data_IF_449735480670
#
_entry.id   IF_449735480670
#
_cell.length_a   1.000
_cell.length_b   1.000
_cell.length_c   1.000
_cell.angle_alpha   90.00
_cell.angle_beta   90.00
_cell.angle_gamma   90.00
#
_symmetry.space_group_name_H-M   'P 1'
#
loop_
_entity.id
_entity.type
_entity.pdbx_description
1 polymer ?
#
# COMPACT_ATOMS: atom_id res chain seq x y z
N UNK A 1 16.98 12.82 20.81
CA UNK A 1 16.34 13.15 19.71
C UNK A 1 16.39 12.69 18.55
N UNK A 2 15.80 12.96 17.63
CA UNK A 2 15.71 12.61 16.13
C UNK A 2 16.21 13.20 15.29
N UNK A 3 17.70 12.95 14.82
CA UNK A 3 17.98 13.98 13.58
C UNK A 3 17.12 13.88 12.56
N UNK A 4 16.79 15.49 12.14
CA UNK A 4 16.01 15.97 10.73
C UNK A 4 17.23 16.55 10.07
N UNK A 5 17.21 15.97 8.83
CA UNK A 5 17.77 16.62 7.37
C UNK A 5 16.76 17.65 6.50
N UNK A 6 16.56 18.44 6.27
CA UNK A 6 15.66 19.21 5.29
C UNK A 6 16.43 19.37 3.90
N UNK A 7 15.16 18.97 2.95
CA UNK A 7 15.99 19.25 1.75
C UNK A 7 15.11 18.32 0.66
N UNK A 8 15.78 18.12 -0.72
CA UNK A 8 15.01 17.28 -1.89
C UNK A 8 15.57 15.64 -1.83
N UNK A 9 14.64 15.13 -1.17
CA UNK A 9 15.32 13.48 -0.95
C UNK A 9 15.24 12.87 -2.45
N UNK A 10 15.49 13.57 -3.69
CA UNK A 10 15.65 13.14 -4.92
C UNK A 10 17.18 13.21 -5.24
N UNK A 11 18.08 14.32 -4.72
CA UNK A 11 19.31 14.55 -4.38
C UNK A 11 20.07 13.52 -3.90
N UNK A 12 20.83 12.60 -4.75
CA UNK A 12 21.70 11.75 -4.02
C UNK A 12 22.63 12.39 -2.85
N UNK A 13 23.25 13.64 -2.98
CA UNK A 13 24.23 14.21 -2.11
C UNK A 13 23.30 14.24 -0.53
N UNK A 14 22.24 14.93 -0.62
CA UNK A 14 20.96 15.13 0.12
C UNK A 14 21.04 13.79 1.14
N UNK A 15 20.64 12.30 0.56
CA UNK A 15 20.83 10.94 1.05
C UNK A 15 22.22 10.33 1.59
N UNK A 16 23.16 10.82 1.43
CA UNK A 16 24.28 10.52 1.66
C UNK A 16 24.66 11.06 2.76
N UNK A 17 24.39 12.55 2.68
CA UNK A 17 24.74 13.29 4.29
C UNK A 17 23.89 13.36 4.93
N UNK A 18 22.61 12.22 5.29
CA UNK A 18 22.03 12.01 5.80
C UNK A 18 21.50 10.26 6.30
N UNK A 19 22.77 9.90 5.91
CA UNK A 19 23.25 8.90 6.21
C UNK A 19 22.85 7.34 5.09
N UNK A 20 21.87 7.56 4.53
CA UNK A 20 21.12 6.60 3.61
C UNK A 20 21.61 5.30 3.28
N UNK A 21 23.24 5.36 2.75
CA UNK A 21 24.16 4.39 2.62
C UNK A 21 24.00 2.98 3.63
N UNK A 22 23.68 3.70 4.96
CA UNK A 22 23.89 3.03 6.32
C UNK A 22 22.52 2.33 7.05
N UNK A 23 21.62 2.94 6.54
CA UNK A 23 20.35 2.90 7.33
C UNK A 23 20.00 1.44 7.13
N UNK A 24 19.09 0.82 8.19
CA UNK A 24 19.02 -0.21 7.83
C UNK A 24 17.49 -0.22 7.60
N UNK A 25 16.93 0.22 7.26
CA UNK A 25 15.71 0.64 6.77
C UNK A 25 14.88 2.02 5.99
N UNK A 26 14.63 1.92 5.13
CA UNK A 26 13.97 3.29 4.28
C UNK A 26 12.64 3.09 3.97
N UNK A 27 11.99 4.34 4.47
CA UNK A 27 10.52 4.59 4.35
C UNK A 27 10.55 6.02 3.15
N UNK A 28 9.93 5.52 2.22
CA UNK A 28 10.00 6.94 1.13
C UNK A 28 7.78 6.91 1.06
N UNK A 29 7.43 8.18 2.06
CA UNK A 29 6.06 8.45 2.41
C UNK A 29 6.00 9.95 1.27
N UNK A 30 6.17 9.81 0.15
CA UNK A 30 6.24 10.88 -0.47
C UNK A 30 4.77 11.34 -1.54
N UNK A 31 4.19 12.40 -1.38
CA UNK A 31 2.49 12.60 -1.53
C UNK A 31 2.84 12.68 -3.29
N UNK A 32 4.20 12.88 -3.94
CA UNK A 32 3.87 12.46 -5.41
C UNK A 32 4.19 11.40 -5.99
N UNK A 33 3.77 10.57 -6.96
CA UNK A 33 4.54 9.22 -7.36
C UNK A 33 5.83 9.23 -7.92
N UNK A 34 6.21 10.70 -9.04
CA UNK A 34 7.37 10.90 -9.56
C UNK A 34 8.71 11.22 -8.91
N UNK A 35 8.18 11.69 -7.95
CA UNK A 35 9.07 11.82 -6.95
C UNK A 35 9.88 10.39 -6.12
N UNK A 36 8.52 9.72 -5.29
CA UNK A 36 8.98 8.81 -5.01
C UNK A 36 9.46 7.92 -5.57
N UNK A 37 9.35 7.63 -6.98
CA UNK A 37 9.74 7.03 -7.85
C UNK A 37 11.17 6.99 -7.97
N UNK A 38 11.61 8.68 -8.21
CA UNK A 38 12.87 9.01 -8.39
C UNK A 38 14.01 8.33 -7.22
N UNK A 39 13.61 8.96 -5.63
CA UNK A 39 13.91 9.31 -4.71
C UNK A 39 14.28 7.30 -3.98
N UNK A 40 13.11 6.22 -4.57
CA UNK A 40 13.35 4.87 -4.41
C UNK A 40 14.41 4.24 -5.22
N UNK A 41 14.65 4.97 -6.95
CA UNK A 41 16.26 4.59 -7.61
C UNK A 41 16.89 4.94 -7.31
N UNK A 42 17.18 6.38 -6.31
CA UNK A 42 18.63 6.67 -5.92
C UNK A 42 18.61 5.85 -4.41
N UNK A 43 18.13 5.82 -3.73
CA UNK A 43 18.67 4.91 -2.46
C UNK A 43 18.97 3.53 -3.21
N UNK A 44 18.28 3.00 -4.30
CA UNK A 44 18.69 1.48 -4.74
C UNK A 44 20.00 1.98 -5.22
N UNK A 45 20.63 2.88 -5.86
CA UNK A 45 22.10 3.37 -6.66
C UNK A 45 22.99 3.38 -4.93
N UNK A 46 22.77 3.82 -4.06
CA UNK A 46 23.32 3.91 -2.81
C UNK A 46 23.57 2.79 -2.32
N UNK A 47 22.74 1.82 -1.88
CA UNK A 47 22.50 0.28 -1.38
C UNK A 47 21.36 -0.52 -1.77
N UNK A 48 21.82 -1.52 -3.00
CA UNK A 48 20.99 -2.64 -3.16
C UNK A 48 20.58 -3.51 -2.46
N UNK A 49 20.89 -3.13 -1.19
CA UNK A 49 20.48 -4.35 -0.37
C UNK A 49 19.26 -3.97 0.73
N UNK A 50 19.36 -2.53 1.00
CA UNK A 50 18.47 -2.12 2.09
C UNK A 50 17.11 -2.31 1.65
N UNK A 51 16.05 -2.66 3.13
CA UNK A 51 14.55 -2.92 2.62
C UNK A 51 14.27 -1.82 3.01
N UNK A 52 12.98 -1.51 1.62
CA UNK A 52 12.83 -0.17 1.36
C UNK A 52 11.35 -0.28 0.81
N UNK A 53 10.63 0.45 1.93
CA UNK A 53 9.18 0.50 2.00
C UNK A 53 8.81 2.00 0.74
N UNK A 54 7.81 2.00 0.07
CA UNK A 54 7.21 3.18 -0.23
C UNK A 54 5.76 3.43 -0.48
N UNK A 55 5.26 4.40 -0.60
CA UNK A 55 3.95 4.95 -0.07
C UNK A 55 3.36 4.51 -2.02
N UNK A 56 2.32 4.11 -2.09
CA UNK A 56 1.38 4.34 -3.32
C UNK A 56 -0.51 4.50 -3.23
N UNK A 57 -0.45 5.61 -4.18
CA UNK A 57 -2.17 5.72 -4.15
C UNK A 57 -2.92 4.59 -5.24
N UNK A 58 -2.18 4.01 -6.04
CA UNK A 58 -3.28 2.88 -6.69
C UNK A 58 -1.99 1.57 -7.27
N UNK A 59 -2.71 0.45 -7.37
CA UNK A 59 -2.18 -0.54 -7.99
C UNK A 59 -0.83 -0.74 -9.02
N UNK A 60 -1.21 0.32 -9.91
CA UNK A 60 -0.33 1.09 -11.02
C UNK A 60 0.70 1.70 -10.33
N UNK A 61 0.70 2.58 -9.81
CA UNK A 61 1.81 3.36 -8.98
C UNK A 61 2.83 1.94 -8.26
N UNK A 62 2.17 0.78 -7.35
CA UNK A 62 2.17 0.20 -6.83
C UNK A 62 3.47 -0.85 -7.48
N UNK A 63 3.28 -1.29 -8.84
CA UNK A 63 3.95 -1.80 -9.65
C UNK A 63 5.05 -1.32 -10.18
N UNK A 64 4.91 -0.27 -10.69
CA UNK A 64 5.85 1.03 -10.90
C UNK A 64 7.45 1.31 -9.91
N UNK A 65 6.47 1.44 -8.44
CA UNK A 65 7.72 1.08 -7.83
C UNK A 65 8.41 0.15 -7.26
N UNK A 66 7.97 -1.03 -7.47
CA UNK A 66 8.26 -2.10 -7.15
C UNK A 66 9.34 -2.72 -8.22
N UNK A 67 9.30 -2.04 -9.55
CA UNK A 67 9.99 -2.34 -10.78
C UNK A 67 11.21 -1.24 -10.55
N UNK A 68 11.32 -0.67 -10.32
CA UNK A 68 12.25 0.59 -9.24
C UNK A 68 13.08 0.33 -8.14
N UNK A 69 12.53 -0.75 -7.64
CA UNK A 69 13.69 -1.46 -6.70
C UNK A 69 12.72 -1.03 -5.31
N UNK A 70 11.28 -1.18 -5.41
CA UNK A 70 11.00 -1.08 -3.97
C UNK A 70 10.94 -2.32 -3.22
N UNK A 71 11.09 -2.89 -1.53
CA UNK A 71 11.09 -4.22 -1.42
C UNK A 71 9.73 -4.31 -0.82
N UNK A 72 9.15 -3.30 -0.78
CA UNK A 72 7.49 -3.65 -0.61
C UNK A 72 6.94 -2.22 -1.01
N UNK A 73 5.52 -2.24 -0.82
CA UNK A 73 4.60 -0.78 -1.67
C UNK A 73 3.61 -0.70 -0.47
N UNK A 74 3.21 0.20 -0.05
CA UNK A 74 1.92 0.19 1.16
C UNK A 74 0.91 1.29 -0.11
N UNK A 75 -0.46 0.47 0.10
CA UNK A 75 -1.65 1.43 -0.21
C UNK A 75 -2.05 1.83 0.77
N UNK A 76 -1.93 2.65 1.65
CA UNK A 76 -2.63 3.28 2.60
C UNK A 76 -4.70 3.20 2.80
N UNK A 77 -5.01 3.88 1.54
CA UNK A 77 -6.37 3.49 1.01
C UNK A 77 -6.77 2.02 1.60
N UNK A 78 -6.26 0.77 0.66
CA UNK A 78 -6.91 -0.47 0.75
C UNK A 78 -6.64 -0.76 2.24
N UNK A 79 -5.54 -0.35 3.23
CA UNK A 79 -5.31 -0.99 4.26
C UNK A 79 -6.20 -0.11 5.35
N UNK A 80 -6.51 0.80 5.13
CA UNK A 80 -7.65 1.52 5.68
C UNK A 80 -9.19 1.14 5.29
N UNK A 81 -9.46 0.33 3.89
CA UNK A 81 -10.67 -0.29 3.50
C UNK A 81 -10.69 -1.78 4.52
N UNK A 82 -9.47 -2.50 4.78
CA UNK A 82 -9.32 -3.51 5.52
C UNK A 82 -9.78 -3.19 6.79
N UNK A 83 -9.34 -1.93 7.30
CA UNK A 83 -9.62 -1.94 8.68
C UNK A 83 -11.13 -1.27 9.35
N UNK A 84 -11.71 -0.56 8.16
CA UNK A 84 -12.93 -0.52 8.24
C UNK A 84 -14.02 -1.71 7.75
N UNK A 85 -13.73 -2.58 7.23
CA UNK A 85 -14.65 -3.92 6.83
C UNK A 85 -14.29 -4.32 8.36
N UNK A 86 -13.07 -5.01 8.68
CA UNK A 86 -13.38 -5.43 10.03
C UNK A 86 -13.54 -5.09 11.26
N UNK A 87 -13.87 -3.82 11.46
CA UNK A 87 -14.64 -2.87 12.45
C UNK A 87 -16.14 -3.00 12.08
N UNK A 88 -16.96 -3.09 11.16
CA UNK A 88 -17.91 -3.50 10.47
C UNK A 88 -18.39 -4.63 11.12
N UNK A 89 -17.50 -5.83 10.51
CA UNK A 89 -18.11 -6.88 10.80
C UNK A 89 -18.09 -7.51 12.08
N UNK A 90 -17.22 -7.02 13.33
CA UNK A 90 -17.07 -6.55 14.70
C UNK A 90 -18.38 -5.83 15.34
N UNK A 91 -18.96 -5.10 14.29
CA UNK A 91 -20.10 -4.41 14.95
C UNK A 91 -21.63 -4.98 14.49
N UNK A 92 -21.55 -5.88 13.53
CA UNK A 92 -22.36 -6.90 13.15
C UNK A 92 -22.29 -7.96 13.97
N UNK A 93 -21.20 -8.45 15.37
CA UNK A 93 -20.99 -9.68 15.60
C UNK A 93 -20.24 -10.65 14.45
N UNK A 94 -20.30 -10.87 13.73
CA UNK A 94 -19.64 -11.61 12.98
C UNK A 94 -18.35 -12.05 13.28
N UNK A 95 -18.16 -13.59 13.05
CA UNK A 95 -17.38 -14.19 13.91
C UNK A 95 -15.66 -13.76 13.24
N UNK A 96 -14.39 -13.29 14.05
CA UNK A 96 -13.26 -13.44 13.54
C UNK A 96 -12.54 -14.27 12.61
N UNK A 97 -13.02 -15.22 12.56
CA UNK A 97 -13.06 -16.40 11.07
C UNK A 97 -13.58 -15.53 9.77
N UNK A 98 -14.61 -15.94 9.97
CA UNK A 98 -15.55 -15.41 8.67
C UNK A 98 -14.83 -13.92 8.05
N UNK A 99 -14.27 -12.83 9.23
CA UNK A 99 -13.21 -11.85 8.88
C UNK A 99 -11.89 -12.42 8.13
N UNK A 100 -11.13 -12.59 8.36
CA UNK A 100 -9.90 -13.62 7.85
C UNK A 100 -10.10 -14.31 6.83
N UNK A 101 -10.91 -15.38 6.81
CA UNK A 101 -11.68 -15.57 5.15
C UNK A 101 -11.51 -14.57 4.35
N UNK A 102 -12.27 -13.67 4.68
CA UNK A 102 -12.51 -12.73 3.61
C UNK A 102 -11.48 -11.80 3.11
N UNK A 103 -10.91 -10.74 3.85
CA UNK A 103 -9.91 -10.66 4.37
C UNK A 103 -8.95 -11.12 3.19
N UNK A 104 -8.47 -12.67 3.33
CA UNK A 104 -7.57 -13.42 2.50
C UNK A 104 -8.11 -13.14 1.01
N UNK A 105 -9.58 -13.62 1.14
CA UNK A 105 -9.62 -13.70 0.01
C UNK A 105 -9.61 -12.43 -1.30
N UNK A 106 -9.92 -11.28 -0.76
CA UNK A 106 -9.46 -9.86 -1.24
C UNK A 106 -7.85 -9.79 -1.57
N UNK A 107 -6.96 -10.45 -0.63
CA UNK A 107 -5.79 -10.54 -0.90
C UNK A 107 -5.57 -11.49 -2.08
N UNK A 108 -5.89 -12.45 -2.30
CA UNK A 108 -5.78 -13.80 -3.26
C UNK A 108 -6.56 -12.77 -4.75
N UNK A 109 -7.31 -12.14 -4.70
CA UNK A 109 -7.93 -11.55 -6.07
C UNK A 109 -7.32 -10.20 -6.70
N UNK A 110 -6.38 -9.57 -5.52
CA UNK A 110 -5.10 -8.81 -5.65
C UNK A 110 -3.99 -9.28 -6.48
N UNK A 111 -3.55 -10.36 -5.99
CA UNK A 111 -2.24 -11.43 -6.81
C UNK A 111 -2.74 -11.74 -8.05
N UNK A 112 -3.97 -12.28 -8.23
CA UNK A 112 -4.27 -12.80 -9.73
C UNK A 112 -4.11 -11.51 -10.69
N UNK A 113 -4.12 -10.28 -10.76
CA UNK A 113 -4.14 -9.34 -11.66
C UNK A 113 -5.02 -9.44 -12.54
N UNK A 114 -6.06 -9.80 -12.28
CA UNK A 114 -7.34 -9.57 -13.20
C UNK A 114 -8.10 -8.71 -12.70
N UNK A 115 -8.05 -7.67 -13.72
CA UNK A 115 -8.59 -5.94 -13.81
C UNK A 115 -9.80 -5.89 -13.54
N UNK A 116 -10.31 -5.08 -12.63
CA UNK A 116 -11.82 -4.14 -12.47
C UNK A 116 -12.28 -3.88 -14.00
N UNK A 117 -12.46 -4.72 -14.99
CA UNK A 117 -13.37 -4.58 -15.85
C UNK A 117 -14.68 -4.25 -15.38
N UNK A 118 -15.15 -3.01 -15.15
CA UNK A 118 -16.53 -2.70 -14.60
C UNK A 118 -17.70 -3.33 -14.77
N UNK A 119 -17.70 -4.58 -13.76
CA UNK A 119 -18.99 -5.12 -13.70
C UNK A 119 -19.84 -4.98 -12.98
N UNK A 120 -21.02 -4.59 -13.72
CA UNK A 120 -22.28 -4.01 -13.38
C UNK A 120 -22.73 -4.70 -12.20
N UNK A 121 -22.75 -4.05 -10.67
CA UNK A 121 -23.51 -4.54 -9.78
C UNK A 121 -24.73 -4.82 -9.85
N UNK A 122 -25.41 -5.71 -10.40
CA UNK A 122 -26.94 -6.08 -10.85
C UNK A 122 -27.77 -6.00 -8.44
N UNK A 123 -27.95 -5.06 -8.37
CA UNK A 123 -28.77 -4.62 -7.08
C UNK A 123 -29.53 -5.95 -6.92
N UNK A 124 -29.20 -6.98 -6.14
CA UNK A 124 -29.89 -8.00 -5.73
C UNK A 124 -31.11 -7.65 -4.87
N UNK A 125 -32.02 -7.71 -5.61
CA UNK A 125 -33.65 -7.50 -4.75
C UNK A 125 -33.82 -8.13 -3.32
N UNK A 126 -33.78 -7.69 -2.38
CA UNK A 126 -33.98 -8.02 -1.22
C UNK A 126 -35.74 -8.43 -1.06
N UNK A 127 -36.09 -9.74 -1.17
CA UNK A 127 -37.40 -9.74 -1.31
C UNK A 127 -38.42 -9.66 0.28
N UNK A 128 -39.11 -8.58 0.18
CA UNK A 128 -39.77 -8.14 0.53
C UNK A 128 -40.75 -9.52 0.96
N UNK A 129 -40.76 -10.26 2.30
CA UNK A 129 -41.91 -11.26 2.57
C UNK A 129 -42.77 -10.87 4.16
N UNK A 130 -43.62 -10.50 3.49
CA UNK A 130 -44.92 -10.20 4.71
C UNK A 130 -45.13 -11.49 5.26
N UNK A 131 -45.52 -11.26 7.27
CA UNK A 131 -46.81 -11.74 7.06
C UNK A 131 -47.09 -11.45 8.57
N UNK A 132 -47.54 -11.14 9.33
CA UNK A 132 -49.01 -11.39 10.33
C UNK A 132 -48.64 -11.28 11.52
#
# INVERSE_FOLDING_TARGET
GISCVYGDASQTELLKAAGAQHAALVIVALPVIHETSLTVRRFRGLNEKIPLLARAHGFREAEDLKDVGATEVILPEVEGAHTLIRHAFQALKISKSSILDYLKSCQAFRSSGEGLESGNVEAGKAGAGRSL
#
